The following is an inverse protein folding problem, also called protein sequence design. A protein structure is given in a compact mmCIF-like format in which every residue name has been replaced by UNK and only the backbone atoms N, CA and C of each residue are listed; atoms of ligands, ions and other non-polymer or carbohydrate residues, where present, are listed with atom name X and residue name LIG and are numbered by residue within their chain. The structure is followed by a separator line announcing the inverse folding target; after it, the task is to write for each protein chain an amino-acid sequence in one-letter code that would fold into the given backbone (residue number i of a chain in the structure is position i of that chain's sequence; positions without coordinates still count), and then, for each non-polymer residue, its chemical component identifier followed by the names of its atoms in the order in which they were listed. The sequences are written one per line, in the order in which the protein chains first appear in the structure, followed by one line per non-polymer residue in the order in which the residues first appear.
data_IF_182043278338
#
_entry.id   IF_182043278338
#
_cell.length_a   1.000
_cell.length_b   1.000
_cell.length_c   1.000
_cell.angle_alpha   90.00
_cell.angle_beta   90.00
_cell.angle_gamma   90.00
#
_symmetry.space_group_name_H-M   'P 1'
#
loop_
_entity.id
_entity.type
_entity.pdbx_description
1 polymer ?
#
# COMPACT_ATOMS: atom_id res chain seq x y z
N UNK A 1 11.12 11.28 2.79
CA UNK A 1 11.23 9.93 3.39
C UNK A 1 12.32 9.27 2.10
N UNK A 2 13.02 8.71 2.40
CA UNK A 2 13.79 7.48 2.02
C UNK A 2 12.91 6.53 1.21
N UNK A 3 12.99 5.83 -0.30
CA UNK A 3 11.94 4.48 -0.67
C UNK A 3 11.88 3.74 0.14
N UNK A 4 13.22 3.17 0.79
CA UNK A 4 13.26 2.15 1.67
C UNK A 4 11.92 2.47 3.09
N UNK A 5 12.56 3.10 3.33
CA UNK A 5 11.15 3.92 4.62
C UNK A 5 9.84 3.81 4.31
N UNK A 6 9.76 4.61 2.97
CA UNK A 6 8.44 4.40 3.02
C UNK A 6 7.76 2.95 2.32
N UNK A 7 9.00 1.76 2.03
CA UNK A 7 8.05 0.62 1.58
C UNK A 7 7.95 0.06 2.80
N UNK A 8 8.82 0.19 3.50
CA UNK A 8 8.66 -0.16 5.22
C UNK A 8 7.25 -0.14 5.89
N UNK A 9 6.77 1.12 5.44
CA UNK A 9 5.91 2.07 6.29
C UNK A 9 4.68 1.65 5.63
N UNK A 10 4.70 1.44 4.53
CA UNK A 10 3.48 0.84 3.45
C UNK A 10 3.00 -0.77 4.02
N UNK A 11 4.07 -1.25 3.70
CA UNK A 11 4.20 -2.99 4.40
C UNK A 11 3.24 -2.46 5.81
N UNK A 12 3.76 -1.90 6.52
CA UNK A 12 2.84 -1.51 7.75
C UNK A 12 1.51 -1.85 7.94
N UNK A 13 1.02 -0.77 7.23
CA UNK A 13 -0.04 -0.52 6.95
C UNK A 13 -0.86 -1.31 5.98
N UNK A 14 -0.29 -2.63 5.33
CA UNK A 14 -0.76 -3.25 4.75
C UNK A 14 -1.51 -4.61 5.46
N UNK A 15 -0.35 -4.87 6.52
CA UNK A 15 -0.75 -5.91 7.49
C UNK A 15 -1.75 -5.25 8.97
N UNK A 16 -1.92 -3.91 9.15
CA UNK A 16 -2.97 -3.41 10.14
C UNK A 16 -4.18 -3.10 9.98
N UNK A 17 -4.11 -2.56 8.04
CA UNK A 17 -5.76 -2.74 7.19
C UNK A 17 -5.70 -4.32 7.28
N UNK A 18 -5.15 -5.23 7.31
CA UNK A 18 -5.55 -6.10 6.98
C UNK A 18 -6.32 -6.93 8.17
N UNK A 19 -6.13 -6.52 9.02
CA UNK A 19 -7.05 -7.00 10.27
C UNK A 19 -6.75 -8.32 10.61
N UNK A 20 -5.52 -8.57 10.61
CA UNK A 20 -5.42 -9.95 11.18
C UNK A 20 -5.42 -10.92 10.04
N UNK A 21 -5.30 -11.11 8.97
CA UNK A 21 -6.14 -11.71 7.76
C UNK A 21 -4.03 -12.34 7.45
N UNK A 22 -3.22 -11.63 7.35
CA UNK A 22 -1.98 -12.20 7.21
C UNK A 22 -1.13 -11.15 8.06
N UNK A 23 0.22 -11.29 8.01
CA UNK A 23 1.55 -10.86 9.09
C UNK A 23 2.32 -10.39 8.49
N UNK A 24 3.20 -9.44 8.56
CA UNK A 24 4.52 -9.20 8.05
C UNK A 24 5.09 -9.92 7.21
N UNK A 25 5.20 -10.91 7.86
CA UNK A 25 6.35 -12.15 7.65
C UNK A 25 5.59 -12.73 6.73
N UNK A 26 4.69 -13.39 6.45
CA UNK A 26 4.05 -13.99 5.08
C UNK A 26 3.63 -12.92 4.14
N UNK A 27 3.65 -11.50 4.36
CA UNK A 27 3.57 -10.48 3.20
C UNK A 27 4.97 -10.38 2.59
N UNK A 28 6.10 -10.67 3.23
CA UNK A 28 7.49 -10.79 2.79
C UNK A 28 7.26 -12.07 2.62
N UNK A 29 6.71 -13.33 2.99
CA UNK A 29 7.48 -14.87 1.83
C UNK A 29 6.14 -14.81 0.80
N UNK A 30 5.14 -13.91 0.58
CA UNK A 30 4.73 -13.76 -0.43
C UNK A 30 5.19 -12.89 -1.81
N UNK A 31 6.17 -12.48 -1.97
CA UNK A 31 7.36 -11.43 -1.93
C UNK A 31 6.44 -10.26 -2.34
N UNK A 32 5.71 -9.69 -0.94
CA UNK A 32 5.22 -8.48 -1.24
C UNK A 32 3.87 -8.47 -2.01
N UNK A 33 3.29 -9.23 -2.68
CA UNK A 33 2.31 -9.24 -3.64
C UNK A 33 0.72 -9.69 -2.01
N UNK A 34 -0.18 -8.61 -2.49
CA UNK A 34 -1.12 -8.57 -1.61
C UNK A 34 -1.99 -9.19 -2.16
N UNK A 35 -2.46 -9.72 -3.74
CA UNK A 35 -3.21 -10.67 -4.38
C UNK A 35 -2.77 -11.81 -3.83
N UNK A 36 -1.60 -12.63 -3.92
CA UNK A 36 -1.61 -13.67 -3.25
C UNK A 36 -1.59 -13.97 -1.97
N UNK A 37 -1.74 -13.29 -1.69
CA UNK A 37 -2.13 -13.00 0.22
C UNK A 37 -4.01 -12.89 -0.44
N UNK A 38 -4.60 -12.36 -0.80
CA UNK A 38 -6.01 -12.89 -0.74
C UNK A 38 -6.42 -11.60 -0.37
N UNK A 39 -6.09 -10.41 -0.64
CA UNK A 39 -6.27 -9.12 0.42
C UNK A 39 -7.78 -8.69 -0.35
N UNK A 40 -8.49 -8.46 0.55
CA UNK A 40 -9.82 -7.91 0.31
C UNK A 40 -9.90 -7.24 0.41
N UNK A 41 -11.52 -6.64 -0.94
CA UNK A 41 -11.52 -5.78 -0.99
C UNK A 41 -11.75 -4.03 -0.12
N UNK A 42 -12.22 -5.21 0.65
CA UNK A 42 -12.51 -4.06 2.26
C UNK A 42 -10.90 -3.64 3.20
N UNK A 43 -10.08 -4.62 2.97
CA UNK A 43 -8.87 -4.17 3.45
C UNK A 43 -7.77 -3.36 2.71
N UNK A 44 -7.88 -3.34 0.91
CA UNK A 44 -7.95 -2.82 0.50
C UNK A 44 -8.47 -1.27 0.77
N UNK A 45 -9.68 -1.00 0.75
CA UNK A 45 -9.74 0.44 1.03
C UNK A 45 -9.02 1.20 2.43
N UNK A 46 -9.88 0.21 3.16
CA UNK A 46 -8.82 0.91 4.79
C UNK A 46 -7.28 0.78 4.65
N UNK A 47 -6.60 -0.01 3.51
CA UNK A 47 -5.23 0.27 3.37
C UNK A 47 -4.71 1.68 2.71
N UNK A 48 -5.78 2.07 1.61
CA UNK A 48 -6.03 3.51 0.87
C UNK A 48 -6.13 4.24 2.39
N UNK A 49 -7.17 4.39 2.47
CA UNK A 49 -7.48 5.28 4.34
C UNK A 49 -6.28 5.49 4.73
N UNK A 50 -5.50 4.52 5.20
CA UNK A 50 -4.55 4.44 6.01
C UNK A 50 -3.30 5.60 5.30
N UNK A 51 -2.99 5.02 4.24
CA UNK A 51 -1.54 5.41 3.59
C UNK A 51 -2.38 7.06 2.86
N UNK A 52 -3.25 7.20 3.12
CA UNK A 52 -3.91 8.95 2.47
C UNK A 52 -3.52 10.09 3.96
N UNK A 53 -4.18 9.00 5.17
CA UNK A 53 -3.98 10.03 6.44
C UNK A 53 -3.00 9.62 6.91
N UNK A 54 -1.76 8.74 6.95
CA UNK A 54 -0.73 8.59 7.60
C UNK A 54 0.65 9.22 6.75
N UNK A 55 0.58 9.19 5.60
CA UNK A 55 1.55 10.22 3.97
C UNK A 55 1.04 11.92 3.48
N UNK A 56 -0.66 12.06 4.02
CA UNK A 56 -1.03 12.82 3.12
C UNK A 56 -1.03 12.96 1.78
N UNK A 57 -0.96 11.87 1.11
CA UNK A 57 -1.26 11.41 -0.15
C UNK A 57 -2.80 11.55 -0.60
N UNK A 58 -3.09 11.68 -1.83
CA UNK A 58 -4.30 10.94 -2.64
C UNK A 58 -4.31 9.84 -4.16
N UNK A 59 -4.60 8.82 -3.45
CA UNK A 59 -4.77 7.62 -3.77
C UNK A 59 -5.91 7.41 -4.66
N UNK A 60 -6.16 7.06 -6.17
CA UNK A 60 -7.03 6.97 -7.18
C UNK A 60 -7.51 5.24 -6.70
N UNK A 61 -8.30 5.30 -5.78
CA UNK A 61 -8.90 3.75 -6.02
C UNK A 61 -9.36 3.23 -7.15
N UNK A 62 -9.74 4.36 -8.27
CA UNK A 62 -9.88 3.47 -9.50
C UNK A 62 -8.76 3.06 -10.57
N UNK A 63 -7.78 3.51 -10.11
CA UNK A 63 -6.52 3.64 -11.13
C UNK A 63 -6.11 2.18 -11.22
N UNK A 64 -5.49 1.51 -12.36
CA UNK A 64 -5.54 0.46 -12.82
C UNK A 64 -5.30 -0.31 -11.17
N UNK A 65 -5.79 -1.59 -11.29
CA UNK A 65 -6.03 -2.78 -10.30
C UNK A 65 -4.23 -2.83 -9.66
N UNK A 66 -3.28 -3.36 -11.06
CA UNK A 66 -1.88 -3.43 -11.40
C UNK A 66 -0.58 -2.36 -9.98
N UNK A 67 -1.88 -1.35 -9.98
CA UNK A 67 -0.81 -0.43 -8.88
C UNK A 67 -0.93 -0.93 -7.45
N UNK A 68 -1.67 -1.46 -7.40
CA UNK A 68 -1.80 -1.99 -6.08
C UNK A 68 -2.27 -3.52 -6.04
N UNK A 69 -1.39 -4.01 -6.44
CA UNK A 69 -1.19 -5.58 -6.57
C UNK A 69 -0.09 -6.00 -5.34
N UNK A 70 0.58 -5.16 -5.44
CA UNK A 70 2.26 -5.29 -4.41
C UNK A 70 2.61 -4.02 -3.95
N UNK A 71 2.91 -4.42 -2.62
CA UNK A 71 3.77 -2.68 -2.02
C UNK A 71 4.43 -1.96 -2.95
N UNK A 72 5.34 -2.49 -3.37
CA UNK A 72 6.37 -1.86 -4.24
C UNK A 72 5.33 -0.90 -5.23
N UNK A 73 4.70 -1.64 -5.87
CA UNK A 73 3.40 -0.96 -7.09
C UNK A 73 2.80 0.67 -6.33
N UNK A 74 2.02 0.17 -4.96
CA UNK A 74 1.50 1.13 -4.09
C UNK A 74 2.93 2.40 -3.67
N UNK A 75 4.32 1.64 -3.16
CA UNK A 75 5.04 3.06 -2.87
C UNK A 75 5.28 3.58 -4.21
N UNK A 76 5.43 3.55 -5.26
CA UNK A 76 5.29 3.91 -7.01
C UNK A 76 4.59 4.99 -7.28
N UNK A 77 3.21 4.77 -6.70
CA UNK A 77 2.56 5.44 -6.61
C UNK A 77 2.26 6.61 -5.68
N UNK A 78 2.43 6.14 -4.41
CA UNK A 78 2.39 7.45 -3.42
C UNK A 78 3.86 8.07 -4.10
N UNK A 79 4.93 7.83 -4.21
CA UNK A 79 6.09 8.44 -5.14
C UNK A 79 5.57 9.22 -6.17
N UNK A 80 4.87 8.85 -6.98
CA UNK A 80 4.31 9.89 -8.07
C UNK A 80 3.06 11.06 -7.42
N UNK A 81 2.69 10.07 -6.91
CA UNK A 81 1.43 11.05 -5.76
C UNK A 81 2.02 12.38 -5.80
N UNK A 82 2.89 12.20 -4.10
CA UNK A 82 3.65 13.36 -3.78
C UNK A 82 4.52 14.23 -4.96
N UNK A 83 4.59 14.12 -5.90
CA UNK A 83 5.22 14.74 -6.84
C UNK A 83 4.17 15.80 -7.57
N UNK A 84 3.32 15.21 -7.85
CA UNK A 84 2.37 16.14 -8.51
C UNK A 84 1.25 17.33 -7.53
N UNK A 85 1.39 16.66 -6.30
CA UNK A 85 0.59 18.24 -4.98
C UNK A 85 1.32 18.88 -4.82
N UNK A 86 2.86 19.66 -5.86
CA UNK A 86 3.64 20.46 -5.43
C UNK A 86 3.65 21.72 -6.68
N UNK A 87 2.30 21.24 -7.60
CA UNK A 87 2.63 21.39 -9.16
C UNK A 87 1.29 22.85 -8.93
#
# INVERSE_FOLDING_TARGET
MDHNSLRTKIAELSVAAGDGGFSARELAEAGYSLTALGYSSLSYMRLIDSIENELGVYLDPEADAEHYETIDSITALVVAGDAGADA
#
